data_IF_623174187121
#
_entry.id   IF_623174187121
#
_cell.length_a   1.000
_cell.length_b   1.000
_cell.length_c   1.000
_cell.angle_alpha   90.00
_cell.angle_beta   90.00
_cell.angle_gamma   90.00
#
_symmetry.space_group_name_H-M   'P 1'
#
loop_
_entity.id
_entity.type
_entity.pdbx_description
1 polymer ?
#
# COMPACT_ATOMS: atom_id res chain seq x y z
N UNK A 1 -4.91 3.64 3.62
CA UNK A 1 -4.74 3.82 4.94
C UNK A 1 -6.33 3.47 5.65
N UNK A 2 -6.36 2.61 6.04
CA UNK A 2 -7.71 2.01 6.92
C UNK A 2 -8.92 1.96 6.26
N UNK A 3 -9.68 0.98 6.01
CA UNK A 3 -10.86 0.43 5.99
C UNK A 3 -11.75 0.64 6.29
N UNK A 4 -12.30 1.86 6.39
CA UNK A 4 -13.69 2.62 7.08
C UNK A 4 -14.42 1.99 5.42
N UNK A 5 -15.32 0.29 5.18
CA UNK A 5 -16.16 0.60 4.22
C UNK A 5 -17.64 1.09 4.77
N UNK A 6 -17.56 2.13 5.52
CA UNK A 6 -19.10 2.65 6.13
C UNK A 6 -19.01 3.91 5.02
N UNK A 7 -19.69 4.35 3.73
CA UNK A 7 -20.13 5.25 2.68
C UNK A 7 -20.17 6.44 3.63
N UNK A 8 -21.15 6.09 5.26
CA UNK A 8 -21.40 7.31 5.94
C UNK A 8 -20.53 8.34 6.62
N UNK A 9 -19.23 7.46 7.07
CA UNK A 9 -18.37 7.64 7.78
C UNK A 9 -17.05 8.27 6.54
N UNK A 10 -17.04 7.41 5.44
CA UNK A 10 -16.20 8.17 4.76
C UNK A 10 -16.17 9.67 4.29
N UNK A 11 -16.99 10.19 4.34
CA UNK A 11 -17.35 11.58 3.95
C UNK A 11 -17.28 12.62 5.26
N UNK A 12 -17.54 11.99 6.04
CA UNK A 12 -16.97 12.64 7.63
C UNK A 12 -15.47 12.85 8.13
N UNK A 13 -14.94 12.14 7.66
CA UNK A 13 -13.35 12.23 7.52
C UNK A 13 -12.32 13.19 6.65
N UNK A 14 -11.73 14.38 7.44
CA UNK A 14 -10.97 14.79 7.08
C UNK A 14 -9.70 14.15 7.03
N UNK A 15 -9.10 13.85 5.94
CA UNK A 15 -7.50 13.13 6.10
C UNK A 15 -6.63 14.48 5.93
N UNK A 16 -5.69 13.95 6.25
CA UNK A 16 -4.16 14.78 6.10
C UNK A 16 -3.68 15.31 5.05
N UNK A 17 -3.22 16.68 4.66
CA UNK A 17 -3.13 16.69 3.29
C UNK A 17 -1.85 16.01 2.90
N UNK A 18 -1.24 15.47 1.85
CA UNK A 18 0.31 14.60 1.95
C UNK A 18 1.44 16.31 1.92
N UNK A 19 2.42 16.20 1.85
CA UNK A 19 2.89 14.56 2.15
C UNK A 19 3.10 14.16 4.11
N UNK A 20 2.60 13.08 3.92
CA UNK A 20 2.15 12.41 5.49
C UNK A 20 3.73 12.81 6.31
N UNK A 21 3.65 12.76 7.41
CA UNK A 21 5.10 12.71 8.37
C UNK A 21 4.41 12.22 9.93
N UNK A 22 5.69 11.33 10.10
CA UNK A 22 5.31 10.87 11.44
C UNK A 22 4.85 11.03 12.45
N UNK A 23 4.89 13.00 12.73
CA UNK A 23 4.47 13.75 13.86
C UNK A 23 3.23 14.11 13.79
N UNK A 24 2.37 13.72 12.66
CA UNK A 24 1.10 14.03 12.50
C UNK A 24 0.24 13.58 13.45
N UNK A 25 -0.86 14.12 14.04
CA UNK A 25 -1.61 13.72 15.03
C UNK A 25 -2.39 12.80 14.15
N UNK A 26 -3.14 11.14 15.52
CA UNK A 26 -3.86 10.50 15.06
C UNK A 26 -5.22 11.30 14.26
N UNK A 27 -5.94 10.53 13.12
CA UNK A 27 -7.20 11.03 12.91
C UNK A 27 -8.10 10.63 14.13
N UNK A 28 -9.45 11.94 14.35
CA UNK A 28 -10.43 11.68 15.36
C UNK A 28 -11.59 10.11 14.90
N UNK A 29 -10.90 9.00 14.68
CA UNK A 29 -11.68 7.65 14.29
C UNK A 29 -11.06 6.35 14.25
N UNK A 30 -11.67 5.80 14.67
CA UNK A 30 -11.37 4.44 14.80
C UNK A 30 -10.19 3.84 14.09
N UNK A 31 -9.09 3.11 14.04
CA UNK A 31 -8.35 2.80 13.54
C UNK A 31 -7.72 1.66 14.27
N UNK A 32 -7.50 0.84 13.80
CA UNK A 32 -7.14 -0.50 14.51
C UNK A 32 -5.60 -0.25 14.71
N UNK A 33 -4.84 0.40 13.72
CA UNK A 33 -3.60 0.64 14.09
C UNK A 33 -2.99 1.11 15.08
N UNK A 34 -4.03 2.56 15.12
CA UNK A 34 -4.06 3.13 16.82
C UNK A 34 -4.26 1.59 18.21
N UNK A 35 -4.81 1.00 18.17
CA UNK A 35 -5.24 0.32 19.06
C UNK A 35 -3.70 -0.69 18.89
N UNK A 36 -3.17 -1.19 18.42
CA UNK A 36 -1.69 -2.32 17.89
C UNK A 36 -0.93 -1.28 18.48
N UNK A 37 -0.46 0.02 18.10
CA UNK A 37 0.53 0.77 18.50
C UNK A 37 0.67 0.87 20.49
N UNK A 38 -0.97 1.53 20.44
CA UNK A 38 -1.38 1.79 22.54
C UNK A 38 -0.62 0.21 22.77
N UNK A 39 -1.50 -1.21 22.48
CA UNK A 39 -1.39 -2.32 23.00
C UNK A 39 0.54 -2.77 23.23
N UNK A 40 1.34 -2.53 22.21
CA UNK A 40 2.50 -2.41 22.12
C UNK A 40 3.43 -1.67 23.01
N UNK A 41 2.99 -0.44 23.27
CA UNK A 41 3.51 0.70 24.25
C UNK A 41 2.91 -0.05 25.80
N UNK A 42 2.41 -0.51 25.87
CA UNK A 42 1.71 -1.22 27.81
C UNK A 42 3.39 -1.91 28.08
N UNK A 43 4.05 -2.77 26.79
CA UNK A 43 5.30 -3.12 27.62
C UNK A 43 6.23 -2.39 27.70
N UNK A 44 6.48 -1.28 27.33
CA UNK A 44 7.42 -0.51 28.07
C UNK A 44 7.51 -0.15 29.16
N UNK A 45 8.80 -0.46 29.96
CA UNK A 45 10.25 -0.85 29.49
C UNK A 45 10.72 -2.02 29.28
N UNK A 46 9.76 -2.95 29.65
CA UNK A 46 10.04 -4.47 29.72
C UNK A 46 11.15 -4.50 27.91
N UNK A 47 9.98 -3.86 27.08
CA UNK A 47 10.61 -4.38 26.10
C UNK A 47 10.42 -2.27 25.36
N UNK A 48 11.13 -2.94 24.30
CA UNK A 48 11.13 -1.46 22.84
C UNK A 48 10.52 -2.12 21.65
N UNK A 49 9.92 -1.14 21.51
CA UNK A 49 9.15 -1.27 19.71
C UNK A 49 9.78 -0.61 18.99
N UNK A 50 9.53 -0.30 17.69
CA UNK A 50 9.12 0.70 16.36
C UNK A 50 7.59 0.09 15.31
N UNK A 51 7.37 1.34 15.34
CA UNK A 51 6.10 0.89 14.07
C UNK A 51 6.99 1.06 13.13
N UNK A 52 6.18 0.64 11.81
CA UNK A 52 6.67 0.70 10.73
C UNK A 52 5.20 0.95 9.68
N UNK A 53 5.38 2.54 9.25
CA UNK A 53 4.05 2.50 8.22
C UNK A 53 4.49 2.80 6.79
N UNK A 54 4.35 1.32 6.19
CA UNK A 54 4.55 1.27 4.40
C UNK A 54 3.72 2.21 3.62
N UNK A 55 3.84 2.60 2.51
CA UNK A 55 3.22 2.58 1.56
C UNK A 55 2.67 1.64 1.23
N UNK A 56 2.00 1.52 -0.23
CA UNK A 56 1.63 0.35 -1.36
C UNK A 56 2.93 -0.07 -1.02
N UNK A 57 2.51 -1.64 -0.54
CA UNK A 57 3.72 -2.69 -0.47
C UNK A 57 3.79 -3.59 -1.90
N UNK A 58 5.31 -3.38 -2.71
CA UNK A 58 5.22 -3.63 -3.87
C UNK A 58 5.12 -5.08 -3.57
N UNK A 59 3.75 -6.10 -3.55
CA UNK A 59 3.87 -7.47 -3.41
C UNK A 59 2.70 -7.84 -4.68
N UNK A 60 3.00 -8.21 -5.41
CA UNK A 60 1.40 -8.93 -6.45
C UNK A 60 0.26 -8.33 -6.36
N UNK A 61 -0.40 -7.24 -6.16
CA UNK A 61 -1.48 -6.71 -6.00
C UNK A 61 -1.59 -5.32 -5.67
N UNK A 62 -2.37 -4.35 -6.46
CA UNK A 62 -2.23 -2.80 -6.06
C UNK A 62 -3.60 -2.28 -7.21
N UNK A 63 -4.66 -1.62 -7.06
CA UNK A 63 -5.40 -0.56 -7.92
C UNK A 63 -6.02 0.78 -6.51
N UNK A 64 -6.57 1.71 -7.19
CA UNK A 64 -7.54 2.82 -7.48
C UNK A 64 -7.51 3.88 -8.43
N UNK A 65 -8.52 4.26 -8.30
CA UNK A 65 -9.23 5.27 -9.84
C UNK A 65 -8.47 6.45 -10.52
N UNK A 66 -8.26 6.91 -9.15
CA UNK A 66 -7.65 8.71 -9.90
C UNK A 66 -6.20 8.67 -9.47
N UNK A 67 -5.22 7.88 -9.75
CA UNK A 67 -3.81 7.41 -9.78
C UNK A 67 -3.18 7.19 -11.11
N UNK A 68 -4.13 7.33 -12.69
CA UNK A 68 -3.18 7.59 -13.55
C UNK A 68 -2.09 8.31 -13.80
N UNK A 69 -2.75 9.53 -13.64
CA UNK A 69 -1.61 10.79 -14.18
C UNK A 69 -1.16 11.18 -13.28
N UNK A 70 -1.27 11.08 -11.93
CA UNK A 70 -0.36 11.08 -10.86
C UNK A 70 0.27 10.77 -10.10
N UNK A 71 1.50 11.38 -9.27
CA UNK A 71 2.47 10.47 -8.53
C UNK A 71 2.22 9.55 -7.49
N UNK A 72 2.52 8.98 -7.38
CA UNK A 72 2.68 7.38 -6.66
C UNK A 72 3.70 6.81 -5.80
N UNK A 73 3.68 6.85 -4.68
CA UNK A 73 4.72 6.16 -3.96
C UNK A 73 4.88 4.83 -3.80
N UNK A 74 5.98 4.22 -3.31
CA UNK A 74 6.02 2.60 -3.00
C UNK A 74 6.86 2.59 -2.19
N UNK A 75 6.52 1.03 -1.56
CA UNK A 75 7.76 0.34 -0.17
C UNK A 75 7.81 -1.12 -0.95
N UNK A 76 8.92 -1.31 -1.20
CA UNK A 76 9.39 -2.43 -1.47
C UNK A 76 9.74 -3.14 -0.21
N UNK A 77 9.56 -4.42 -0.42
CA UNK A 77 9.69 -5.66 0.69
C UNK A 77 10.60 -5.80 1.05
N UNK A 78 11.79 -6.07 0.21
CA UNK A 78 13.12 -5.90 1.00
C UNK A 78 13.50 -4.71 2.13
N UNK A 79 13.22 -3.68 1.06
CA UNK A 79 13.83 -2.15 1.99
C UNK A 79 12.71 -1.99 3.60
N UNK A 80 11.34 -2.47 3.27
CA UNK A 80 10.83 -2.54 4.45
C UNK A 80 11.40 -3.98 5.56
N UNK A 81 11.85 -4.88 5.20
CA UNK A 81 12.14 -5.45 6.26
C UNK A 81 13.93 -5.14 6.55
N UNK A 82 14.72 -4.39 5.66
CA UNK A 82 15.79 -4.05 6.00
C UNK A 82 15.91 -2.57 6.77
N UNK A 83 14.51 -1.85 6.97
CA UNK A 83 14.20 -1.25 7.70
C UNK A 83 13.13 -1.32 9.38
N UNK A 84 12.85 -2.75 9.69
CA UNK A 84 12.59 -3.69 10.42
C UNK A 84 13.84 -4.08 11.36
N UNK A 85 14.79 -4.14 10.87
CA UNK A 85 16.00 -4.63 10.91
C UNK A 85 17.05 -3.68 11.54
N UNK A 86 16.78 -2.88 10.61
CA UNK A 86 17.61 -1.47 11.31
C UNK A 86 16.86 -0.72 12.23
N UNK A 87 15.71 -0.70 12.78
CA UNK A 87 15.25 -0.93 14.17
C UNK A 87 15.15 -1.87 15.16
N UNK A 88 15.18 -2.74 14.69
CA UNK A 88 15.65 -3.55 15.85
C UNK A 88 17.17 -3.60 16.83
N UNK A 89 18.21 -2.53 15.92
CA UNK A 89 19.47 -3.20 16.03
C UNK A 89 19.96 -1.12 16.74
N UNK A 90 19.17 -0.82 16.59
CA UNK A 90 19.74 0.56 16.59
C UNK A 90 18.67 1.60 17.59
N UNK A 91 19.42 2.06 18.93
CA UNK A 91 19.12 2.60 19.79
C UNK A 91 18.15 3.92 19.77
N UNK A 92 18.67 4.65 19.12
CA UNK A 92 17.50 5.81 18.65
C UNK A 92 16.59 5.60 17.67
N UNK A 93 16.25 4.75 17.28
CA UNK A 93 14.94 3.79 16.53
C UNK A 93 14.23 3.35 17.49
N UNK A 94 14.03 3.15 19.00
CA UNK A 94 13.23 2.54 19.99
C UNK A 94 12.21 3.56 20.57
N UNK A 95 10.91 3.01 20.45
CA UNK A 95 9.83 3.29 20.74
C UNK A 95 9.17 4.69 20.10
N UNK A 96 9.87 4.93 18.63
CA UNK A 96 9.48 5.38 17.24
C UNK A 96 8.41 4.82 16.57
N UNK A 97 7.99 5.93 15.75
CA UNK A 97 7.35 5.31 14.61
C UNK A 97 8.02 6.15 13.26
N UNK A 98 8.16 5.32 12.21
CA UNK A 98 8.53 5.57 10.52
C UNK A 98 7.83 5.13 9.66
N UNK A 99 8.00 5.80 8.72
CA UNK A 99 7.71 6.30 7.44
C UNK A 99 8.46 4.68 6.46
N UNK A 100 8.16 4.55 5.77
CA UNK A 100 8.71 3.40 4.95
C UNK A 100 8.45 3.74 3.29
N UNK A 101 9.07 4.26 2.60
CA UNK A 101 9.08 4.07 1.13
C UNK A 101 10.41 4.13 0.13
N UNK A 102 10.75 3.73 -1.22
CA UNK A 102 11.57 3.65 -1.77
C UNK A 102 12.22 5.23 -2.10
N UNK A 103 11.54 6.35 -1.54
CA UNK A 103 12.27 7.67 -1.65
C UNK A 103 11.96 8.39 -2.78
N UNK A 104 11.50 7.14 -3.98
CA UNK A 104 10.77 7.96 -5.21
C UNK A 104 9.72 7.62 -5.35
N UNK A 105 9.22 8.57 -6.81
CA UNK A 105 7.78 8.30 -7.18
C UNK A 105 7.17 7.84 -8.34
N UNK A 106 6.61 7.65 -8.30
CA UNK A 106 5.80 7.16 -10.29
C UNK A 106 4.75 7.04 -10.39
N UNK A 107 4.01 6.63 -11.39
CA UNK A 107 2.74 7.25 -12.46
C UNK A 107 2.43 5.81 -12.83
N UNK A 108 0.73 5.63 -12.36
CA UNK A 108 0.60 4.39 -12.94
C UNK A 108 0.63 4.64 -14.30
N UNK A 109 0.20 5.30 -15.14
CA UNK A 109 0.52 5.65 -16.85
C UNK A 109 1.78 5.07 -17.14
N UNK A 110 3.14 5.21 -16.44
CA UNK A 110 4.55 4.76 -17.00
C UNK A 110 4.94 3.41 -16.60
N UNK A 111 4.14 2.80 -15.32
CA UNK A 111 3.67 1.59 -14.39
C UNK A 111 2.76 0.70 -15.77
N UNK A 112 2.45 0.92 -15.68
CA UNK A 112 1.04 -0.15 -16.88
C UNK A 112 1.83 0.01 -18.20
N UNK A 113 2.74 0.77 -18.81
CA UNK A 113 3.49 0.62 -20.47
C UNK A 113 4.70 -0.38 -19.80
N UNK A 114 5.36 -0.26 -18.65
CA UNK A 114 6.48 -1.40 -18.16
C UNK A 114 5.80 -3.12 -17.95
N UNK A 115 4.27 -2.73 -17.57
CA UNK A 115 3.81 -4.54 -17.65
C UNK A 115 3.48 -4.87 -18.73
N UNK A 116 3.32 -4.04 -19.93
CA UNK A 116 2.75 -4.71 -21.17
C UNK A 116 3.37 -4.78 -21.80
N UNK A 117 4.84 -4.31 -21.56
CA UNK A 117 5.93 -4.56 -21.92
C UNK A 117 6.38 -6.22 -21.72
N UNK A 118 6.70 -6.38 -20.23
CA UNK A 118 7.13 -7.29 -19.60
C UNK A 118 6.11 -8.79 -20.07
N UNK A 119 5.19 -8.35 -20.13
CA UNK A 119 3.94 -9.22 -20.41
C UNK A 119 3.57 -9.73 -21.80
N UNK A 120 4.39 -9.08 -22.78
CA UNK A 120 4.35 -8.87 -24.33
C UNK A 120 2.36 -8.39 -24.63
N UNK A 121 2.22 -7.81 -24.35
CA UNK A 121 0.42 -7.55 -24.41
C UNK A 121 0.39 -6.17 -24.84
N UNK A 122 -0.50 -6.12 -25.80
CA UNK A 122 -0.77 -4.76 -26.75
C UNK A 122 -1.30 -3.86 -25.24
N UNK A 123 -0.01 -2.44 -25.37
CA UNK A 123 -0.30 -1.20 -24.19
C UNK A 123 -1.76 -0.31 -24.80
N UNK A 124 -2.56 -0.48 -23.83
CA UNK A 124 -3.82 0.02 -24.06
C UNK A 124 -3.98 1.22 -23.05
N UNK A 125 -4.03 2.77 -23.27
CA UNK A 125 -4.11 3.84 -22.21
C UNK A 125 -5.93 4.12 -21.86
N UNK A 126 -5.49 4.33 -20.28
CA UNK A 126 -7.02 4.40 -19.60
C UNK A 126 -7.89 5.73 -20.04
N UNK A 127 -8.86 5.59 -20.09
CA UNK A 127 -9.30 6.81 -21.19
C UNK A 127 -10.31 7.81 -19.58
N UNK A 128 -10.56 8.75 -19.19
CA UNK A 128 -11.52 9.45 -18.79
C UNK A 128 -12.91 8.94 -19.14
N UNK A 129 -13.52 8.62 -17.77
CA UNK A 129 -14.79 8.11 -17.90
C UNK A 129 -15.31 6.78 -18.31
N UNK A 130 -14.36 5.92 -18.41
CA UNK A 130 -14.30 4.76 -18.78
C UNK A 130 -14.25 4.04 -17.41
N UNK A 131 -15.48 3.54 -16.57
CA UNK A 131 -15.32 2.56 -15.54
C UNK A 131 -15.21 1.07 -15.97
N UNK A 132 -13.65 0.88 -15.22
CA UNK A 132 -13.39 -0.44 -15.15
C UNK A 132 -13.84 -1.45 -14.06
N UNK A 133 -14.85 -2.25 -13.23
CA UNK A 133 -14.81 -3.24 -12.36
C UNK A 133 -13.77 -4.17 -13.01
N UNK A 134 -12.65 -4.08 -12.24
CA UNK A 134 -11.74 -5.54 -12.10
C UNK A 134 -12.29 -6.48 -11.37
N UNK A 135 -12.91 -6.55 -10.36
CA UNK A 135 -13.33 -7.62 -9.41
C UNK A 135 -14.65 -8.13 -10.79
N UNK A 136 -15.45 -7.55 -11.03
CA UNK A 136 -16.64 -8.25 -12.01
C UNK A 136 -15.87 -8.39 -13.32
N UNK A 137 -15.25 -8.13 -13.87
CA UNK A 137 -14.59 -8.76 -15.02
C UNK A 137 -13.41 -9.82 -14.79
N UNK A 138 -12.69 -9.54 -13.51
CA UNK A 138 -11.86 -10.98 -13.11
C UNK A 138 -12.88 -12.34 -12.53
N UNK A 139 -13.93 -12.16 -11.83
CA UNK A 139 -15.11 -12.81 -11.27
C UNK A 139 -15.18 -14.35 -11.98
N UNK A 140 -15.16 -13.97 -13.11
CA UNK A 140 -15.62 -15.82 -14.24
C UNK A 140 -14.62 -15.69 -15.27
N UNK A 141 -13.17 -15.95 -14.70
CA UNK A 141 -11.82 -15.58 -15.06
C UNK A 141 -11.15 -17.17 -14.73
N UNK A 142 -11.57 -17.72 -13.68
CA UNK A 142 -10.97 -18.85 -12.73
C UNK A 142 -10.52 -20.04 -13.42
N UNK A 143 -11.78 -20.54 -14.47
CA UNK A 143 -11.33 -21.53 -15.75
C UNK A 143 -9.64 -21.04 -16.70
N UNK A 144 -10.30 -19.97 -16.95
CA UNK A 144 -8.99 -19.77 -17.94
C UNK A 144 -7.44 -19.11 -17.21
N UNK A 145 -7.29 -18.91 -15.76
CA UNK A 145 -5.85 -19.25 -15.02
C UNK A 145 -6.02 -20.50 -14.93
N UNK A 146 -6.86 -21.46 -14.56
CA UNK A 146 -6.55 -22.94 -14.35
C UNK A 146 -5.44 -23.27 -15.93
N UNK A 147 -6.39 -22.61 -17.12
CA UNK A 147 -5.48 -23.42 -18.26
C UNK A 147 -4.26 -22.38 -18.35
N UNK A 148 -3.71 -21.28 -17.87
CA UNK A 148 -2.67 -20.85 -17.69
C UNK A 148 -1.90 -21.57 -16.85
N UNK A 149 -2.24 -21.99 -15.81
CA UNK A 149 -1.53 -22.70 -14.71
C UNK A 149 -0.92 -23.82 -15.19
N UNK A 150 -1.95 -24.65 -15.89
CA UNK A 150 -1.74 -26.25 -16.69
C UNK A 150 -0.19 -25.53 -17.29
N UNK A 151 -0.74 -24.98 -18.74
CA UNK A 151 0.10 -24.85 -19.71
C UNK A 151 1.60 -24.13 -19.43
N UNK A 152 1.66 -23.47 -17.97
CA UNK A 152 2.94 -22.61 -17.85
C UNK A 152 3.72 -23.44 -16.73
N UNK A 153 3.03 -24.72 -16.23
CA UNK A 153 3.79 -25.47 -15.08
C UNK A 153 3.46 -24.61 -13.88
N UNK A 154 3.01 -23.72 -13.08
CA UNK A 154 2.60 -22.60 -12.42
C UNK A 154 2.41 -23.70 -10.81
#
# INVERSE_FOLDING_TARGET
>A
MGPIFDPVLSKQLAPHEPPFHDSMPRLPNPNFYYALENFVATYTPSVTYSAHRSSIIYSRRVYQEDTWEHFCHMTDAGVLAEQHVWAAVTDVAKNEAFNCTNGDVFMWKRMWKVMSEDFDVEYVEYKEGEEFDIEEWMSKKGGAWDEIVERNGL
#
